data_IF_636095641906
#
_entry.id   IF_636095641906
#
_cell.length_a   1.000
_cell.length_b   1.000
_cell.length_c   1.000
_cell.angle_alpha   90.00
_cell.angle_beta   90.00
_cell.angle_gamma   90.00
#
_symmetry.space_group_name_H-M   'P 1'
#
loop_
_entity.id
_entity.type
_entity.pdbx_description
1 polymer ?
#
# COMPACT_ATOMS: atom_id res chain seq x y z
N UNK A 1 1.45 0.82 7.69
CA UNK A 1 0.73 0.44 6.58
C UNK A 1 1.42 0.18 4.96
N UNK A 2 1.17 -0.87 4.23
CA UNK A 2 1.71 -0.96 3.18
C UNK A 2 0.44 -0.80 2.04
N UNK A 3 1.07 -1.14 0.73
CA UNK A 3 0.39 -1.18 -0.70
C UNK A 3 0.58 -2.29 -1.16
N UNK A 4 -0.05 -3.85 -1.38
CA UNK A 4 0.68 -4.87 -1.39
C UNK A 4 1.90 -5.76 -1.25
N UNK A 5 1.91 -6.03 0.33
CA UNK A 5 2.85 -6.13 1.07
C UNK A 5 3.49 -8.04 0.69
N UNK A 6 3.03 -8.78 -0.29
CA UNK A 6 3.37 -9.71 -0.10
C UNK A 6 4.42 -10.09 -0.36
N UNK A 7 5.28 -9.59 -1.02
CA UNK A 7 6.60 -9.93 -1.89
C UNK A 7 7.68 -8.82 -0.68
N UNK A 8 7.14 -7.40 -0.13
CA UNK A 8 7.59 -7.00 1.36
C UNK A 8 8.22 -8.18 2.35
N UNK A 9 6.91 -8.68 2.79
CA UNK A 9 6.94 -9.40 3.55
C UNK A 9 8.25 -10.39 3.75
N UNK A 10 8.14 -10.97 2.53
CA UNK A 10 9.44 -12.34 2.32
C UNK A 10 10.57 -11.17 2.27
N UNK A 11 10.72 -10.50 1.61
CA UNK A 11 11.93 -9.45 1.40
C UNK A 11 12.29 -9.29 2.70
N UNK A 12 11.93 -8.32 3.70
CA UNK A 12 12.07 -8.18 4.63
C UNK A 12 12.37 -8.95 5.70
N UNK A 13 11.53 -10.68 5.70
CA UNK A 13 12.37 -11.74 6.88
C UNK A 13 13.87 -11.93 6.14
N UNK A 14 13.42 -12.11 5.31
CA UNK A 14 15.08 -13.18 3.94
C UNK A 14 16.40 -12.16 4.45
N UNK A 15 16.19 -10.51 4.43
CA UNK A 15 16.91 -9.61 3.94
C UNK A 15 17.63 -9.15 5.07
N UNK A 16 16.47 -9.82 5.84
CA UNK A 16 17.09 -8.27 7.33
C UNK A 16 16.08 -8.86 8.82
N UNK A 17 15.89 -10.70 8.48
CA UNK A 17 15.04 -10.77 9.74
C UNK A 17 13.72 -10.03 10.25
N UNK A 18 13.38 -9.17 9.84
CA UNK A 18 12.59 -7.73 9.94
C UNK A 18 11.09 -8.82 10.01
N UNK A 19 10.10 -8.89 11.12
CA UNK A 19 8.95 -9.39 10.90
C UNK A 19 7.50 -8.18 11.70
N UNK A 20 6.52 -7.77 10.73
CA UNK A 20 5.71 -6.95 10.85
C UNK A 20 4.16 -7.12 11.44
N UNK A 21 3.99 -6.43 12.53
CA UNK A 21 2.72 -6.67 13.67
C UNK A 21 1.61 -5.45 13.21
N UNK A 22 0.61 -5.53 13.26
CA UNK A 22 -0.45 -4.54 13.37
C UNK A 22 -0.18 -3.65 11.83
N UNK A 23 -0.16 -4.62 10.62
CA UNK A 23 -0.20 -4.28 9.22
C UNK A 23 -1.32 -4.06 8.47
N UNK A 24 -1.89 -2.53 8.03
CA UNK A 24 -2.74 -2.68 6.98
C UNK A 24 -2.45 -2.68 5.73
N UNK A 25 -2.97 -3.23 4.68
CA UNK A 25 -2.73 -3.20 3.54
C UNK A 25 -3.87 -2.52 2.58
N UNK A 26 -3.35 -1.42 1.75
CA UNK A 26 -4.56 -0.46 0.85
C UNK A 26 -4.57 -1.23 -0.16
N UNK A 27 -3.85 -2.43 -0.60
CA UNK A 27 -4.28 -3.30 -1.79
C UNK A 27 -5.52 -4.16 -1.33
N UNK A 28 -5.62 -4.39 -0.30
CA UNK A 28 -6.86 -5.63 0.30
C UNK A 28 -7.90 -4.69 0.33
N UNK A 29 -7.57 -3.51 1.37
CA UNK A 29 -9.01 -2.48 1.13
C UNK A 29 -9.32 -2.20 -0.18
N UNK A 30 -8.52 -1.87 -0.84
CA UNK A 30 -9.39 -1.51 -2.17
C UNK A 30 -9.82 -2.46 -3.27
N UNK A 31 -9.68 -3.65 -2.89
CA UNK A 31 -10.32 -5.09 -3.14
C UNK A 31 -11.12 -5.03 -2.34
N UNK A 32 -11.71 -5.03 -1.04
CA UNK A 32 -12.86 -4.81 -0.14
C UNK A 32 -13.67 -4.07 -0.21
N UNK A 33 -13.36 -2.73 -0.78
CA UNK A 33 -14.49 -1.71 -1.92
C UNK A 33 -14.90 -1.73 -2.80
N UNK A 34 -14.45 -2.99 -3.28
CA UNK A 34 -14.81 -3.40 -5.06
C UNK A 34 -14.00 -1.93 -5.98
N UNK A 35 -13.22 -1.45 -5.60
CA UNK A 35 -12.39 -0.58 -6.76
C UNK A 35 -12.15 -1.39 -8.07
N UNK A 36 -12.51 -0.37 -9.54
CA UNK A 36 -11.85 -0.96 -10.95
C UNK A 36 -10.83 -1.58 -10.50
N UNK A 37 -9.97 -1.02 -9.47
CA UNK A 37 -8.63 -1.23 -10.01
C UNK A 37 -7.42 -1.15 -8.60
N UNK A 38 -6.89 -1.85 -8.15
CA UNK A 38 -6.11 -2.12 -6.95
C UNK A 38 -5.22 -1.56 -7.33
N UNK A 39 -4.29 -0.99 -7.84
CA UNK A 39 -3.11 -0.86 -7.50
C UNK A 39 -3.08 0.67 -7.25
N UNK A 40 -1.71 1.08 -6.58
CA UNK A 40 -1.26 2.22 -5.98
C UNK A 40 -1.89 3.63 -6.95
N UNK A 41 -0.75 3.67 -8.12
CA UNK A 41 -1.27 4.59 -8.88
C UNK A 41 -2.96 5.22 -8.98
N UNK A 42 -3.82 4.02 -8.69
CA UNK A 42 -5.47 4.27 -9.19
C UNK A 42 -5.25 5.02 -7.76
N UNK A 43 -5.48 4.38 -6.67
CA UNK A 43 -5.24 4.87 -5.61
C UNK A 43 -4.93 6.64 -4.97
N UNK A 44 -3.66 6.92 -5.73
CA UNK A 44 -3.18 7.91 -5.91
C UNK A 44 -3.81 9.13 -6.43
N UNK A 45 -4.09 8.82 -7.88
CA UNK A 45 -5.07 9.43 -8.73
C UNK A 45 -6.98 9.81 -8.30
N UNK A 46 -7.13 8.66 -7.41
CA UNK A 46 -9.08 8.45 -6.72
C UNK A 46 -8.77 9.64 -6.06
N UNK A 47 -7.95 9.50 -4.52
CA UNK A 47 -7.91 9.96 -3.46
C UNK A 47 -7.27 11.15 -3.71
N UNK A 48 -5.86 11.21 -4.08
CA UNK A 48 -4.86 12.44 -4.42
C UNK A 48 -4.52 13.70 -5.51
N UNK A 49 -5.42 12.87 -6.72
CA UNK A 49 -5.11 13.34 -7.92
C UNK A 49 -3.88 13.29 -8.27
N UNK A 50 -3.43 12.70 -8.40
CA UNK A 50 -1.76 12.03 -8.18
C UNK A 50 -1.62 11.21 -9.42
N UNK A 51 -0.75 11.45 -10.40
CA UNK A 51 -0.12 10.76 -11.47
C UNK A 51 0.62 9.87 -10.65
N UNK A 52 1.36 8.58 -10.46
CA UNK A 52 2.66 7.89 -10.52
C UNK A 52 3.44 8.22 -11.90
N UNK A 53 4.52 8.28 -11.97
CA UNK A 53 5.48 7.88 -12.38
C UNK A 53 6.13 6.05 -12.72
N UNK A 54 5.36 5.45 -13.58
CA UNK A 54 6.07 3.97 -13.90
C UNK A 54 7.15 3.79 -14.34
N UNK A 55 8.51 4.76 -14.68
CA UNK A 55 9.50 4.87 -15.38
C UNK A 55 10.53 3.79 -14.50
N UNK A 56 10.36 4.33 -13.31
CA UNK A 56 11.16 2.90 -12.58
C UNK A 56 11.09 1.98 -11.37
N UNK A 57 9.85 1.60 -12.39
CA UNK A 57 9.03 0.04 -11.49
C UNK A 57 9.94 -1.00 -11.81
N UNK A 58 10.85 -0.94 -12.85
CA UNK A 58 12.06 -2.03 -13.34
C UNK A 58 13.33 -1.50 -13.15
N UNK A 59 13.81 -0.18 -12.88
CA UNK A 59 15.30 0.40 -12.57
C UNK A 59 15.88 -1.11 -11.87
N UNK A 60 17.30 -0.41 -11.86
CA UNK A 60 18.54 -1.06 -11.24
C UNK A 60 18.49 -0.23 -9.63
N UNK A 61 17.76 -0.49 -8.88
CA UNK A 61 17.81 -0.25 -7.59
C UNK A 61 19.10 0.11 -7.15
N UNK A 62 20.34 -0.35 -7.17
CA UNK A 62 21.53 -1.09 -6.81
C UNK A 62 22.35 -0.02 -7.40
N UNK A 63 22.39 1.02 -7.87
CA UNK A 63 23.03 2.31 -8.65
C UNK A 63 23.47 3.24 -7.37
N UNK A 64 24.22 4.00 -7.34
CA UNK A 64 25.01 4.38 -6.47
C UNK A 64 26.00 5.78 -7.15
N UNK A 65 25.62 7.38 -6.67
CA UNK A 65 24.38 7.94 -6.38
C UNK A 65 23.28 7.79 -6.89
N UNK A 66 22.02 7.87 -6.20
CA UNK A 66 20.44 7.56 -6.67
C UNK A 66 20.46 8.93 -6.93
N UNK A 67 19.91 8.90 -8.49
CA UNK A 67 19.59 10.29 -9.20
C UNK A 67 18.08 10.30 -8.26
N UNK A 68 17.86 11.92 -8.64
CA UNK A 68 16.92 12.62 -8.26
C UNK A 68 15.64 12.21 -8.56
N UNK A 69 15.22 11.66 -9.77
CA UNK A 69 14.69 11.23 -10.08
C UNK A 69 13.73 9.87 -9.57
N UNK A 70 15.16 9.31 -9.32
CA UNK A 70 14.87 7.46 -8.57
C UNK A 70 14.46 8.10 -7.24
N UNK A 71 15.00 9.34 -6.38
CA UNK A 71 14.70 9.28 -5.19
C UNK A 71 13.19 10.13 -4.84
N UNK A 72 12.69 11.00 -5.98
CA UNK A 72 11.52 11.20 -5.83
C UNK A 72 10.31 10.14 -6.39
N UNK A 73 10.51 8.85 -7.00
CA UNK A 73 10.05 8.13 -7.33
C UNK A 73 9.76 6.91 -6.03
N UNK A 74 10.97 7.09 -5.46
CA UNK A 74 10.85 6.20 -4.12
C UNK A 74 9.92 7.22 -3.09
N UNK A 75 10.53 7.95 -3.14
CA UNK A 75 9.18 8.61 -2.34
C UNK A 75 7.89 9.13 -1.99
N UNK A 76 7.53 8.79 -3.45
CA UNK A 76 6.05 8.72 -4.02
C UNK A 76 5.52 7.58 -3.93
N UNK A 77 6.18 6.75 -3.49
CA UNK A 77 5.21 5.46 -2.92
C UNK A 77 5.26 4.91 -1.30
N UNK A 78 5.60 5.82 -1.01
CA UNK A 78 4.71 5.91 0.61
C UNK A 78 4.52 7.13 1.34
N UNK A 79 4.75 8.73 0.37
CA UNK A 79 4.46 9.90 0.53
C UNK A 79 2.98 10.07 0.91
N UNK A 80 2.29 9.32 0.26
CA UNK A 80 0.63 9.71 0.63
C UNK A 80 -0.24 8.52 0.92
N UNK A 81 0.52 7.28 1.31
CA UNK A 81 -0.12 6.02 1.99
C UNK A 81 -0.89 6.38 3.32
N UNK A 82 -0.15 7.21 3.88
CA UNK A 82 -1.06 7.66 5.36
C UNK A 82 -2.41 8.22 5.38
N UNK A 83 -2.54 9.16 3.85
CA UNK A 83 -3.54 9.85 4.13
C UNK A 83 -4.71 8.57 2.69
N UNK A 84 -4.07 7.81 2.00
CA UNK A 84 -4.79 6.60 1.48
C UNK A 84 -5.46 6.02 2.35
N UNK A 85 -4.67 5.48 3.44
CA UNK A 85 -5.26 4.76 4.22
C UNK A 85 -6.32 5.77 5.09
N UNK A 86 -6.52 6.83 5.48
CA UNK A 86 -7.88 7.38 6.03
C UNK A 86 -8.68 7.76 5.18
N UNK A 87 -8.88 7.77 4.00
CA UNK A 87 -9.59 8.04 3.01
C UNK A 87 -10.39 6.65 2.98
N UNK A 88 -9.44 5.27 2.34
CA UNK A 88 -10.38 4.12 2.57
C UNK A 88 -10.47 3.42 3.51
N UNK A 89 -9.92 4.12 4.95
CA UNK A 89 -10.87 2.81 6.03
C UNK A 89 -12.59 4.37 6.18
N UNK A 90 -12.16 5.72 5.93
CA UNK A 90 -13.69 6.40 5.79
C UNK A 90 -14.60 5.69 4.78
N UNK A 91 -13.97 4.80 3.76
CA UNK A 91 -15.26 4.67 2.74
C UNK A 91 -15.23 3.04 3.06
N UNK A 92 -15.00 2.61 3.62
CA UNK A 92 -14.54 0.79 4.02
C UNK A 92 -16.05 1.30 5.47
N UNK A 93 -16.23 2.06 6.04
CA UNK A 93 -17.00 2.24 6.86
C UNK A 93 -18.31 2.58 6.27
N UNK A 94 -18.42 3.66 5.67
CA UNK A 94 -19.69 3.99 4.75
C UNK A 94 -20.43 2.74 3.97
N UNK A 95 -18.96 2.02 3.31
CA UNK A 95 -19.97 0.31 2.74
C UNK A 95 -20.42 -0.11 3.66
N UNK A 96 -19.66 -0.05 4.73
CA UNK A 96 -19.75 -0.80 6.08
C UNK A 96 -21.48 -0.22 6.77
N UNK A 97 -21.97 1.11 6.28
CA UNK A 97 -23.05 1.44 6.82
C UNK A 97 -22.90 1.60 8.40
N UNK A 98 -21.75 2.49 8.39
CA UNK A 98 -21.09 2.85 9.69
C UNK A 98 -20.90 1.60 10.64
N UNK A 99 -20.34 0.29 10.23
CA UNK A 99 -19.94 -0.85 11.01
C UNK A 99 -18.78 -1.07 10.55
N UNK A 100 -17.81 -1.18 11.17
CA UNK A 100 -15.99 -1.38 11.39
C UNK A 100 -15.79 -3.17 10.78
N UNK A 101 -17.01 -3.62 9.97
CA UNK A 101 -16.50 -4.82 9.90
C UNK A 101 -15.60 -5.19 8.76
N UNK A 102 -15.83 -4.30 7.52
CA UNK A 102 -14.82 -4.29 6.45
C UNK A 102 -13.47 -3.69 6.76
N UNK A 103 -13.45 -2.75 7.94
CA UNK A 103 -12.28 -2.41 8.05
C UNK A 103 -11.30 -3.52 8.52
N UNK A 104 -11.92 -4.38 9.91
CA UNK A 104 -11.67 -5.65 10.68
C UNK A 104 -11.45 -6.64 9.59
N UNK A 105 -12.36 -7.13 8.70
CA UNK A 105 -11.64 -8.03 7.54
C UNK A 105 -10.45 -7.35 6.84
N UNK A 106 -9.94 -6.20 6.65
CA UNK A 106 -8.76 -5.90 6.02
C UNK A 106 -7.86 -6.11 6.80
N UNK A 107 -8.00 -5.53 7.97
CA UNK A 107 -7.03 -5.91 9.24
C UNK A 107 -6.24 -7.39 9.19
N UNK A 108 -7.43 -8.31 9.30
CA UNK A 108 -7.68 -10.05 9.45
C UNK A 108 -6.31 -9.86 8.47
N UNK A 109 -6.66 -10.04 7.08
CA UNK A 109 -6.42 -9.78 5.86
C UNK A 109 -4.80 -9.88 5.75
N UNK A 110 -4.59 -8.64 6.21
CA UNK A 110 -3.33 -7.77 6.63
C UNK A 110 -2.65 -8.46 7.30
N UNK A 111 -3.05 -8.89 8.72
CA UNK A 111 -2.57 -10.07 9.83
C UNK A 111 -1.70 -11.45 8.98
N UNK A 112 -3.29 -11.74 7.91
CA UNK A 112 -2.68 -13.25 7.74
C UNK A 112 -1.03 -13.35 6.78
N UNK A 113 -1.04 -12.10 6.11
CA UNK A 113 -0.14 -11.61 4.95
C UNK A 113 1.25 -10.75 6.04
N UNK A 114 1.34 -10.87 6.91
CA UNK A 114 2.40 -10.81 7.38
C UNK A 114 2.80 -12.38 8.33
N UNK A 115 1.74 -13.26 8.77
CA UNK A 115 2.27 -14.34 8.92
C UNK A 115 2.79 -15.44 7.93
N UNK A 116 3.31 -15.23 6.17
CA UNK A 116 3.87 -16.12 5.70
C UNK A 116 5.30 -16.03 5.95
#
# INVERSE_FOLDING_TARGET
VFHGADSDIEWLQKDFGLYVVNMFDTHHAARSLNLGRNSLDHLLRVYCNVNSDKRYQLADWRIRPLPDEMLKYAQADTHYLLYVYDRVRADLYDMGNGQPTLIQQVWDKSRDLSLK
#
